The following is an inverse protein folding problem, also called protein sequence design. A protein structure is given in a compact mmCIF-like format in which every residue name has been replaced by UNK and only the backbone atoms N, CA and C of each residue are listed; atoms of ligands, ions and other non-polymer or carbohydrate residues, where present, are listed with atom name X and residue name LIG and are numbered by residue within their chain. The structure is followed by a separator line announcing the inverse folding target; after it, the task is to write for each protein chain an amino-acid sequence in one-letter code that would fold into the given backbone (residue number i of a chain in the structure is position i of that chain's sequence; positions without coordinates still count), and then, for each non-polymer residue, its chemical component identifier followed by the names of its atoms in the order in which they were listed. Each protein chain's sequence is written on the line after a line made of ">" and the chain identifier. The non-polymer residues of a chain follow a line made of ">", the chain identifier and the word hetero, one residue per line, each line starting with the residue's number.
data_IF_625858340017
#
_entry.id   IF_625858340017
#
_cell.length_a   1.000
_cell.length_b   1.000
_cell.length_c   1.000
_cell.angle_alpha   90.00
_cell.angle_beta   90.00
_cell.angle_gamma   90.00
#
_symmetry.space_group_name_H-M   'P 1'
#
loop_
_entity.id
_entity.type
_entity.pdbx_description
1 polymer ?
#
# COMPACT_ATOMS: atom_id res chain seq x y z
N UNK A 1 -3.97 -32.15 58.56
CA UNK A 1 -3.61 -31.46 57.27
C UNK A 1 -4.23 -31.80 56.14
N UNK A 2 -5.40 -31.61 55.48
CA UNK A 2 -5.42 -32.34 54.42
C UNK A 2 -5.67 -30.86 53.14
N UNK A 3 -4.70 -30.88 52.57
CA UNK A 3 -4.75 -29.97 51.18
C UNK A 3 -5.41 -31.08 50.31
N UNK A 4 -6.68 -30.21 49.71
CA UNK A 4 -7.13 -30.35 48.26
C UNK A 4 -6.90 -29.70 47.16
N UNK A 5 -6.02 -30.37 46.47
CA UNK A 5 -5.42 -30.22 45.31
C UNK A 5 -6.39 -29.28 44.41
N UNK A 6 -6.01 -28.50 43.95
CA UNK A 6 -6.62 -27.66 42.75
C UNK A 6 -7.44 -28.51 41.48
N UNK A 7 -8.61 -28.13 41.37
CA UNK A 7 -9.39 -28.55 40.12
C UNK A 7 -8.27 -28.08 38.72
N UNK A 8 -7.84 -28.83 37.82
CA UNK A 8 -7.08 -28.12 36.78
C UNK A 8 -8.04 -28.01 35.46
N UNK A 9 -8.14 -26.59 35.27
CA UNK A 9 -8.79 -25.90 33.81
C UNK A 9 -7.95 -26.64 32.65
N UNK A 10 -8.46 -27.80 32.18
CA UNK A 10 -8.00 -28.28 30.71
C UNK A 10 -9.20 -27.42 29.89
N UNK A 11 -8.79 -26.34 29.37
CA UNK A 11 -9.37 -25.38 28.71
C UNK A 11 -9.48 -26.75 26.54
N UNK A 12 -10.34 -26.98 26.53
CA UNK A 12 -9.85 -28.12 25.38
C UNK A 12 -9.23 -26.92 24.45
N UNK A 13 -7.83 -27.66 23.39
CA UNK A 13 -7.52 -26.62 22.35
C UNK A 13 -8.26 -26.61 21.53
N UNK A 14 -9.51 -27.25 21.45
CA UNK A 14 -10.58 -26.78 20.42
C UNK A 14 -10.85 -25.16 20.46
N UNK A 15 -11.94 -25.05 21.92
CA UNK A 15 -11.87 -23.59 22.18
C UNK A 15 -11.20 -22.68 22.08
N UNK A 16 -9.75 -23.06 22.60
CA UNK A 16 -8.56 -22.06 22.36
C UNK A 16 -8.49 -21.59 20.63
N UNK A 17 -8.31 -22.59 19.94
CA UNK A 17 -8.18 -22.43 18.48
C UNK A 17 -10.04 -21.81 18.13
N UNK A 18 -10.88 -22.16 18.81
CA UNK A 18 -12.29 -21.02 18.16
C UNK A 18 -12.11 -19.74 18.62
N UNK A 19 -11.49 -19.51 19.84
CA UNK A 19 -11.34 -17.93 20.44
C UNK A 19 -10.53 -17.42 19.17
N UNK A 20 -9.14 -17.66 19.10
CA UNK A 20 -8.53 -17.71 18.39
C UNK A 20 -9.03 -17.35 16.90
N UNK A 21 -9.87 -18.62 16.03
CA UNK A 21 -10.38 -18.52 14.87
C UNK A 21 -11.46 -17.40 15.05
N UNK A 22 -12.30 -16.57 15.63
CA UNK A 22 -13.11 -15.74 16.43
C UNK A 22 -12.62 -14.76 16.11
N UNK A 23 -11.75 -14.72 16.73
CA UNK A 23 -10.81 -12.78 16.99
C UNK A 23 -10.07 -12.87 15.38
N UNK A 24 -9.73 -13.91 14.68
CA UNK A 24 -9.24 -13.20 13.75
C UNK A 24 -10.35 -12.67 12.96
N UNK A 25 -11.83 -12.98 13.04
CA UNK A 25 -12.77 -12.96 12.02
C UNK A 25 -13.16 -11.52 12.12
N UNK A 26 -13.17 -11.10 13.94
CA UNK A 26 -13.50 -9.80 14.71
C UNK A 26 -12.41 -8.62 14.05
N UNK A 27 -11.80 -8.96 13.50
CA UNK A 27 -10.54 -7.64 12.57
C UNK A 27 -10.75 -7.41 11.23
N UNK A 28 -11.75 -7.51 10.77
CA UNK A 28 -12.10 -6.83 9.28
C UNK A 28 -11.84 -5.64 8.98
N UNK A 29 -10.28 -5.68 8.80
CA UNK A 29 -9.34 -4.71 8.06
C UNK A 29 -10.14 -4.01 7.14
N UNK A 30 -10.83 -2.97 7.17
CA UNK A 30 -11.32 -2.03 5.81
C UNK A 30 -10.58 -2.00 5.24
N UNK A 31 -10.51 -2.19 4.03
CA UNK A 31 -9.14 -2.11 2.79
C UNK A 31 -9.22 -1.46 2.03
N UNK A 32 -8.82 -0.28 1.68
CA UNK A 32 -9.04 0.93 1.54
C UNK A 32 -8.15 0.53 -0.56
N UNK A 33 -9.16 0.30 -1.35
CA UNK A 33 -8.10 0.11 -2.68
C UNK A 33 -7.34 1.15 -3.18
N UNK A 34 -6.22 1.06 -3.75
CA UNK A 34 -5.37 1.97 -4.76
C UNK A 34 -6.26 2.97 -5.60
N UNK A 35 -7.15 1.80 -6.50
CA UNK A 35 -7.79 2.58 -7.50
C UNK A 35 -9.38 1.53 -7.74
N UNK A 36 -10.52 1.80 -7.51
CA UNK A 36 -11.51 1.38 -7.55
C UNK A 36 -11.73 0.08 -8.91
N UNK A 37 -10.97 -0.56 -9.49
CA UNK A 37 -10.52 -1.24 -10.03
C UNK A 37 -10.00 -2.06 -10.42
N UNK A 38 -9.90 -3.21 -11.03
CA UNK A 38 -8.74 -4.26 -11.08
C UNK A 38 -7.73 -3.98 -11.99
N UNK A 39 -5.96 -3.81 -12.03
CA UNK A 39 -5.08 -2.83 -12.58
C UNK A 39 -4.44 -3.73 -12.49
N UNK A 40 -3.46 -3.68 -13.84
CA UNK A 40 -2.41 -4.22 -14.20
C UNK A 40 -1.09 -3.18 -14.22
N UNK A 41 -0.14 -3.67 -12.68
CA UNK A 41 0.46 -2.09 -12.67
C UNK A 41 1.17 -2.23 -13.92
N UNK A 42 2.09 -1.11 -14.67
CA UNK A 42 3.35 -1.18 -15.44
C UNK A 42 4.57 -0.32 -14.52
N UNK A 43 4.41 0.33 -13.99
CA UNK A 43 5.08 0.75 -13.43
C UNK A 43 5.01 1.78 -11.84
N UNK A 44 5.97 2.09 -11.13
CA UNK A 44 6.13 2.86 -10.21
C UNK A 44 7.17 3.79 -9.97
N UNK A 45 6.04 5.27 -9.90
CA UNK A 45 7.25 6.57 -10.36
C UNK A 45 7.53 7.36 -9.11
N UNK A 46 7.94 8.08 -9.35
CA UNK A 46 7.86 9.21 -7.87
C UNK A 46 8.26 11.05 -9.12
N UNK A 47 7.27 12.19 -8.69
CA UNK A 47 7.67 13.37 -9.67
C UNK A 47 8.70 13.79 -8.92
N UNK A 48 9.61 14.92 -10.12
CA UNK A 48 10.49 15.41 -9.68
C UNK A 48 10.47 16.62 -8.95
N UNK A 49 9.39 17.03 -8.46
CA UNK A 49 9.19 18.05 -7.77
C UNK A 49 9.65 17.64 -6.00
N UNK A 50 9.81 19.12 -5.32
CA UNK A 50 10.01 18.51 -4.02
C UNK A 50 9.27 17.61 -2.95
N UNK A 51 8.07 17.40 -3.24
CA UNK A 51 7.50 16.33 -3.01
C UNK A 51 7.84 15.25 -3.43
N UNK A 52 8.31 14.80 -4.43
CA UNK A 52 8.64 13.27 -4.54
C UNK A 52 7.31 12.19 -4.52
N UNK A 53 6.41 13.00 -5.12
CA UNK A 53 4.87 12.48 -4.96
C UNK A 53 4.89 10.76 -5.76
N UNK A 54 4.36 10.04 -5.03
CA UNK A 54 4.26 8.55 -5.38
C UNK A 54 3.46 8.74 -6.50
N UNK A 55 3.36 8.15 -7.84
CA UNK A 55 2.62 7.69 -8.75
C UNK A 55 2.63 6.31 -9.31
N UNK A 56 1.59 5.34 -9.54
CA UNK A 56 1.42 4.28 -10.47
C UNK A 56 0.80 4.63 -11.66
N UNK A 57 1.73 3.99 -12.76
CA UNK A 57 0.92 3.71 -14.44
C UNK A 57 0.77 2.29 -13.92
N UNK A 58 -0.70 1.94 -14.96
CA UNK A 58 -0.92 0.96 -14.55
C UNK A 58 -2.23 0.62 -15.72
N UNK A 59 -2.56 -0.57 -15.85
CA UNK A 59 -3.92 -0.70 -17.37
C UNK A 59 -4.86 -1.34 -16.76
N UNK A 60 -6.27 -0.62 -16.88
CA UNK A 60 -7.62 -1.43 -17.09
C UNK A 60 -8.32 -1.75 -18.07
N UNK A 61 -8.17 -2.82 -18.54
CA UNK A 61 -8.44 -3.59 -19.77
C UNK A 61 -7.65 -3.12 -20.69
N UNK A 62 -7.98 -2.19 -21.79
CA UNK A 62 -6.79 -1.72 -22.35
C UNK A 62 -6.45 -0.40 -22.34
N UNK A 63 -6.69 0.42 -21.29
CA UNK A 63 -6.93 1.77 -21.38
C UNK A 63 -5.28 2.07 -20.42
N UNK A 64 -5.07 2.65 -20.68
CA UNK A 64 -3.82 3.20 -19.41
C UNK A 64 -4.11 4.03 -18.91
N UNK A 65 -3.76 4.14 -17.42
CA UNK A 65 -4.02 5.06 -16.34
C UNK A 65 -2.70 5.68 -15.84
N UNK A 66 -2.57 6.58 -15.20
CA UNK A 66 -2.04 6.74 -14.07
C UNK A 66 -2.69 7.50 -12.71
N UNK A 67 -2.25 7.33 -11.35
CA UNK A 67 -2.71 7.62 -10.26
C UNK A 67 -1.61 7.68 -9.18
N UNK A 68 -1.99 9.41 -8.88
CA UNK A 68 -1.11 10.12 -7.78
C UNK A 68 -1.38 9.00 -6.33
N UNK A 69 -0.48 9.19 -5.98
CA UNK A 69 -0.68 8.47 -3.81
C UNK A 69 -0.10 8.94 -2.64
N UNK A 70 -0.56 9.01 -1.86
CA UNK A 70 -0.40 10.10 -0.56
C UNK A 70 1.00 9.13 -0.19
N UNK A 71 1.96 9.69 -0.03
CA UNK A 71 3.42 8.88 0.23
C UNK A 71 3.24 8.36 1.50
N UNK A 72 2.60 8.77 2.24
CA UNK A 72 2.14 7.95 3.64
C UNK A 72 1.60 6.56 3.50
N UNK A 73 0.81 6.49 2.53
CA UNK A 73 0.20 5.17 1.82
C UNK A 73 1.20 4.47 1.20
N UNK A 74 1.84 4.91 0.33
CA UNK A 74 2.89 4.27 -0.51
C UNK A 74 3.78 3.69 0.44
N UNK A 75 4.08 4.51 1.56
CA UNK A 75 5.41 4.12 2.40
C UNK A 75 4.58 3.05 3.48
N UNK A 76 3.64 3.20 3.78
CA UNK A 76 2.92 2.22 4.28
C UNK A 76 3.00 1.05 3.21
N UNK A 77 2.37 0.85 2.54
CA UNK A 77 2.94 -0.60 1.80
C UNK A 77 3.64 -1.15 1.17
N UNK A 78 4.66 -0.29 0.97
CA UNK A 78 6.16 -0.72 1.00
C UNK A 78 6.83 -0.94 2.55
N UNK A 79 6.72 -0.66 3.34
CA UNK A 79 7.03 -1.19 4.74
C UNK A 79 6.69 -2.68 5.07
N UNK A 80 5.00 -2.84 4.61
CA UNK A 80 4.68 -4.64 3.99
C UNK A 80 5.97 -5.00 3.53
N UNK A 81 5.82 -4.53 2.38
CA UNK A 81 6.23 -5.33 1.23
C UNK A 81 7.92 -5.75 1.99
N UNK A 82 8.65 -4.57 2.11
CA UNK A 82 10.02 -5.16 2.96
C UNK A 82 9.62 -5.87 4.01
N UNK A 83 8.97 -5.93 4.49
CA UNK A 83 8.23 -7.04 6.15
C UNK A 83 7.91 -8.64 5.13
N UNK A 84 7.39 -8.67 3.97
CA UNK A 84 7.37 -9.70 3.24
C UNK A 84 8.09 -10.53 2.57
N UNK A 85 9.06 -9.30 2.14
CA UNK A 85 10.64 -10.52 1.22
C UNK A 85 11.87 -10.63 2.02
N UNK A 86 12.42 -9.65 3.04
CA UNK A 86 13.02 -9.35 3.73
C UNK A 86 12.77 -9.50 5.09
N UNK A 87 11.94 -9.81 6.00
CA UNK A 87 11.61 -9.51 7.41
C UNK A 87 12.09 -8.01 8.16
N UNK A 88 12.37 -6.94 7.29
CA UNK A 88 12.61 -5.98 7.86
C UNK A 88 11.82 -4.65 7.94
N UNK A 89 11.73 -4.59 9.76
CA UNK A 89 10.83 -4.16 10.26
C UNK A 89 11.03 -2.28 10.39
N UNK A 90 12.30 -2.16 10.16
CA UNK A 90 12.61 -0.77 10.07
C UNK A 90 11.91 0.66 9.53
N UNK A 91 11.79 1.41 10.55
CA UNK A 91 10.75 2.78 9.46
C UNK A 91 11.78 3.17 8.30
N UNK A 92 11.01 3.15 7.06
CA UNK A 92 11.86 3.68 5.54
C UNK A 92 11.69 5.26 6.23
N UNK A 93 13.29 5.38 5.71
CA UNK A 93 13.55 7.08 5.39
C UNK A 93 13.66 7.99 4.01
N UNK A 94 13.37 7.02 3.04
CA UNK A 94 13.50 7.63 1.81
C UNK A 94 12.97 6.53 0.83
N UNK A 95 12.61 6.69 -0.08
CA UNK A 95 11.82 5.79 -1.41
C UNK A 95 12.27 6.72 -2.49
N UNK A 96 12.84 5.71 -3.70
CA UNK A 96 13.25 6.06 -5.06
C UNK A 96 13.21 5.06 -5.68
N UNK A 97 13.10 5.46 -7.17
CA UNK A 97 12.86 4.02 -8.06
C UNK A 97 14.37 4.09 -8.49
N UNK A 98 14.64 2.60 -8.10
CA UNK A 98 16.04 2.44 -8.75
C UNK A 98 16.20 1.69 -10.51
N UNK A 99 17.53 1.85 -11.14
CA UNK A 99 17.71 1.78 -12.63
C UNK A 99 16.89 0.77 -13.14
N UNK A 100 16.72 -0.24 -12.27
CA UNK A 100 16.01 -1.50 -13.35
C UNK A 100 14.45 -1.15 -13.28
N UNK A 101 13.87 0.11 -12.51
CA UNK A 101 12.40 0.44 -12.36
C UNK A 101 11.87 -0.19 -10.87
N UNK A 102 12.59 -0.88 -9.96
CA UNK A 102 12.37 -1.18 -8.88
C UNK A 102 12.18 0.07 -7.66
N UNK A 103 11.88 -0.74 -6.62
CA UNK A 103 12.25 0.42 -5.68
C UNK A 103 13.98 0.53 -4.91
N UNK A 104 14.24 1.33 -4.66
CA UNK A 104 15.64 1.49 -3.89
C UNK A 104 14.88 2.14 -1.88
N UNK A 105 14.98 1.49 -1.60
CA UNK A 105 14.17 2.02 0.01
C UNK A 105 15.72 2.24 1.12
N UNK A 106 15.68 3.42 1.38
CA UNK A 106 16.43 3.71 2.70
C UNK A 106 16.16 3.49 4.09
N UNK A 107 16.29 2.94 5.22
CA UNK A 107 15.89 2.68 6.21
C UNK A 107 16.66 3.39 7.22
N UNK A 108 16.71 3.10 8.86
CA UNK A 108 17.72 3.04 9.58
C UNK A 108 19.00 3.03 9.43
N UNK A 109 19.38 1.75 8.97
CA UNK A 109 20.61 0.84 9.30
C UNK A 109 21.39 0.55 7.72
N UNK A 110 20.47 0.60 6.74
CA UNK A 110 20.57 -0.05 5.05
C UNK A 110 20.16 0.68 4.19
N UNK A 111 20.51 0.33 3.03
CA UNK A 111 19.75 0.44 1.80
C UNK A 111 19.26 -0.88 1.03
N UNK A 112 18.31 -1.25 1.15
CA UNK A 112 17.76 -2.14 0.13
C UNK A 112 16.85 -2.11 -1.08
N UNK A 113 17.39 -2.86 -1.92
CA UNK A 113 16.81 -3.05 -3.60
C UNK A 113 15.68 -3.95 -3.92
N UNK A 114 14.40 -3.18 -4.14
CA UNK A 114 13.28 -4.41 -4.43
C UNK A 114 13.11 -4.58 -5.67
N UNK A 115 13.33 -5.77 -6.47
CA UNK A 115 13.10 -5.76 -7.70
C UNK A 115 11.77 -5.28 -8.44
N UNK A 116 11.48 -4.91 -9.30
CA UNK A 116 10.29 -4.46 -10.51
C UNK A 116 9.22 -5.07 -9.95
N UNK A 117 9.55 -6.76 -10.84
CA UNK A 117 8.43 -8.00 -10.43
C UNK A 117 7.47 -8.20 -9.24
N UNK A 118 8.51 -7.34 -8.00
CA UNK A 118 7.55 -7.88 -6.61
C UNK A 118 7.08 -6.48 -6.22
N UNK A 119 7.30 -5.13 -6.80
CA UNK A 119 6.27 -4.50 -6.29
C UNK A 119 5.40 -3.96 -6.92
N UNK A 120 5.36 -4.41 -8.55
CA UNK A 120 4.21 -4.59 -9.24
C UNK A 120 3.31 -5.61 -8.54
N UNK A 121 4.08 -6.73 -8.82
CA UNK A 121 3.01 -8.21 -8.12
C UNK A 121 2.29 -7.86 -6.75
N UNK A 122 3.09 -7.19 -6.09
CA UNK A 122 2.68 -6.66 -4.36
C UNK A 122 1.41 -5.36 -4.58
N UNK A 123 1.43 -4.56 -5.30
CA UNK A 123 0.59 -3.41 -5.38
C UNK A 123 -0.88 -3.91 -6.00
N UNK A 124 -0.70 -4.80 -7.03
CA UNK A 124 -1.98 -5.78 -8.03
C UNK A 124 -2.58 -6.60 -6.78
N UNK A 125 -2.10 -7.50 -6.29
CA UNK A 125 -2.65 -8.12 -5.31
C UNK A 125 -2.94 -7.85 -4.25
N UNK A 126 -2.57 -6.09 -3.68
CA UNK A 126 -3.30 -5.48 -2.58
C UNK A 126 -4.14 -4.59 -3.01
N UNK A 127 -4.34 -3.89 -4.33
CA UNK A 127 -5.57 -3.52 -4.80
C UNK A 127 -6.62 -4.68 -5.13
N UNK A 128 -6.32 -5.74 -5.80
CA UNK A 128 -7.45 -6.80 -5.71
C UNK A 128 -7.88 -7.68 -4.20
N UNK A 129 -6.90 -7.51 -3.24
CA UNK A 129 -7.80 -7.86 -1.95
C UNK A 129 -8.35 -6.75 -1.41
N UNK A 130 -7.99 -5.57 -1.70
CA UNK A 130 -8.87 -4.46 -0.88
C UNK A 130 -10.01 -4.24 -1.41
N UNK A 131 -10.41 -4.46 -3.20
CA UNK A 131 -11.44 -4.84 -3.73
C UNK A 131 -12.41 -5.39 -3.60
N UNK A 132 -11.59 -6.79 -3.47
CA UNK A 132 -12.57 -8.19 -3.13
C UNK A 132 -12.99 -8.77 -2.07
N UNK A 133 -12.10 -7.58 -1.17
CA UNK A 133 -12.26 -7.62 0.69
C UNK A 133 -12.08 -9.64 0.69
N UNK A 134 -10.85 -9.85 -0.12
CA UNK A 134 -10.76 -11.21 0.30
C UNK A 134 -9.98 -11.58 1.78
N UNK A 135 -10.55 -12.99 2.10
CA UNK A 135 -10.21 -13.10 3.48
C UNK A 135 -8.79 -13.85 3.76
N UNK A 136 -8.33 -13.67 4.93
CA UNK A 136 -7.09 -14.14 5.39
C UNK A 136 -7.17 -15.40 5.47
N UNK A 137 -6.15 -16.25 4.34
CA UNK A 137 -6.47 -17.82 4.22
C UNK A 137 -5.29 -17.82 5.22
N UNK A 138 -5.04 -19.05 6.42
CA UNK A 138 -4.04 -19.78 7.05
C UNK A 138 -3.39 -20.72 5.90
N UNK A 139 -3.85 -21.43 4.69
CA UNK A 139 -3.13 -22.15 4.16
C UNK A 139 -4.00 -21.74 2.74
N UNK A 140 -3.08 -21.51 1.82
CA UNK A 140 -3.60 -21.08 0.38
C UNK A 140 -2.74 -22.42 -0.68
N UNK A 141 -3.27 -23.39 -1.21
CA UNK A 141 -2.41 -23.92 -1.97
C UNK A 141 -2.26 -23.12 -3.47
N UNK A 142 -1.94 -21.76 -3.44
CA UNK A 142 -1.45 -21.05 -4.62
C UNK A 142 0.06 -21.42 -4.91
N UNK A 143 0.43 -22.30 -5.92
CA UNK A 143 1.68 -22.21 -6.02
C UNK A 143 2.21 -20.93 -7.16
N UNK A 144 2.56 -20.29 -5.88
CA UNK A 144 3.43 -18.94 -6.49
C UNK A 144 4.90 -18.91 -5.58
N UNK A 145 5.68 -19.28 -7.02
CA UNK A 145 6.97 -18.98 -6.52
C UNK A 145 7.98 -18.06 -5.99
N UNK A 146 7.21 -17.19 -5.91
CA UNK A 146 7.12 -15.76 -5.46
C UNK A 146 6.47 -15.37 -3.78
N UNK A 147 6.00 -16.02 -3.17
CA UNK A 147 5.42 -16.45 -2.08
C UNK A 147 4.26 -15.38 -2.15
N UNK A 148 3.60 -14.66 -2.86
CA UNK A 148 3.32 -13.24 -2.94
C UNK A 148 2.06 -13.13 -3.00
N UNK A 149 1.08 -14.11 -3.52
CA UNK A 149 -0.26 -14.73 -3.70
C UNK A 149 -1.32 -13.94 -2.91
N UNK A 150 -2.49 -13.46 -3.37
CA UNK A 150 -3.62 -12.44 -2.62
C UNK A 150 -3.77 -13.00 -0.98
N UNK A 151 -3.41 -14.08 -0.86
CA UNK A 151 -4.25 -15.07 0.58
C UNK A 151 -2.57 -14.55 1.58
N UNK A 152 -1.38 -14.73 0.73
CA UNK A 152 -0.25 -13.90 1.76
C UNK A 152 -0.45 -12.32 2.10
N UNK A 153 -0.85 -11.98 1.00
CA UNK A 153 -1.10 -10.62 1.41
C UNK A 153 -2.14 -10.75 2.27
N UNK A 154 -3.23 -10.52 1.97
CA UNK A 154 -4.48 -10.95 3.17
C UNK A 154 -4.03 -10.92 4.54
N UNK A 155 -3.17 -12.27 4.64
CA UNK A 155 -2.74 -12.20 6.07
C UNK A 155 -1.75 -11.65 6.38
N UNK A 156 -0.84 -11.26 5.93
CA UNK A 156 0.04 -9.86 6.16
C UNK A 156 -0.28 -8.92 6.94
N UNK A 157 -1.74 -8.48 5.71
CA UNK A 157 -2.44 -7.09 6.09
C UNK A 157 -3.34 -7.18 7.81
N UNK A 158 -3.59 -7.80 7.60
CA UNK A 158 -4.41 -8.86 8.97
C UNK A 158 -3.25 -8.65 10.19
N UNK A 159 -2.32 -9.36 10.20
CA UNK A 159 -1.50 -9.53 10.83
C UNK A 159 -0.35 -8.51 11.47
N UNK A 160 -0.26 -7.59 10.58
CA UNK A 160 0.37 -6.48 10.76
C UNK A 160 -0.91 -5.00 11.60
N UNK A 161 -1.91 -5.44 11.62
CA UNK A 161 -2.90 -4.40 12.15
C UNK A 161 -3.23 -3.34 11.28
N UNK A 162 -3.12 -3.12 10.53
CA UNK A 162 -3.43 -2.01 8.99
C UNK A 162 -4.68 -1.60 9.22
N UNK A 163 -4.80 -0.17 10.38
CA UNK A 163 -5.42 1.17 10.45
C UNK A 163 -4.86 1.80 9.46
N UNK A 164 -5.43 1.61 7.96
CA UNK A 164 -4.76 3.04 6.80
C UNK A 164 -5.82 4.06 7.78
N UNK A 165 -5.34 5.23 7.47
CA UNK A 165 -5.83 6.38 8.21
C UNK A 165 -7.52 6.47 7.33
N UNK A 166 -8.72 6.57 8.13
CA UNK A 166 -9.74 6.36 7.05
C UNK A 166 -9.95 7.89 6.33
N UNK A 167 -9.88 7.73 5.16
CA UNK A 167 -10.05 9.28 4.62
C UNK A 167 -11.50 9.06 3.73
N UNK A 168 -12.02 9.43 4.67
CA UNK A 168 -13.18 10.42 3.52
C UNK A 168 -12.44 11.16 2.60
N UNK A 169 -13.40 10.92 1.25
CA UNK A 169 -13.26 11.76 0.13
C UNK A 169 -13.88 12.89 0.66
N UNK A 170 -13.60 14.03 1.45
CA UNK A 170 -14.50 15.31 1.19
C UNK A 170 -15.23 16.01 0.03
N UNK A 171 -15.91 16.00 -0.21
CA UNK A 171 -16.29 16.51 -1.44
C UNK A 171 -15.83 17.92 -1.84
N UNK A 172 -15.77 18.07 -2.96
CA UNK A 172 -14.63 19.26 -3.77
C UNK A 172 -15.23 20.61 -2.43
N UNK A 173 -13.82 20.61 -2.08
CA UNK A 173 -13.56 22.00 -1.28
C UNK A 173 -13.78 23.39 -2.69
N UNK A 174 -14.95 23.98 -2.89
CA UNK A 174 -15.22 24.82 -3.98
C UNK A 174 -13.69 25.80 -4.09
N UNK A 175 -13.75 25.41 -5.21
CA UNK A 175 -12.54 26.31 -6.28
C UNK A 175 -12.95 27.74 -6.42
N UNK A 176 -12.27 28.40 -5.55
CA UNK A 176 -12.29 29.80 -5.87
C UNK A 176 -11.39 30.07 -6.89
N UNK A 177 -11.96 31.58 -7.97
CA UNK A 177 -11.31 31.75 -9.01
C UNK A 177 -10.15 32.75 -8.76
N UNK A 178 -8.78 32.48 -9.32
CA UNK A 178 -8.12 33.23 -9.12
C UNK A 178 -7.82 34.17 -10.31
N UNK A 179 -8.53 35.40 -10.03
CA UNK A 179 -8.07 36.47 -10.91
C UNK A 179 -6.78 36.47 -11.25
N UNK A 180 -6.57 36.54 -12.66
CA UNK A 180 -5.63 37.06 -13.55
C UNK A 180 -5.30 38.08 -13.97
N UNK A 181 -4.55 38.89 -13.30
CA UNK A 181 -4.15 40.27 -13.54
C UNK A 181 -3.54 40.16 -15.06
N UNK A 182 -3.82 40.21 -16.11
CA UNK A 182 -2.85 40.61 -17.17
C UNK A 182 -2.00 41.40 -16.99
N UNK A 183 -0.77 41.47 -17.28
CA UNK A 183 0.25 42.80 -17.79
C UNK A 183 0.58 42.56 -18.96
N UNK A 184 -0.54 43.43 -19.89
CA UNK A 184 -0.23 43.37 -21.67
C UNK A 184 1.99 44.05 -21.08
N UNK A 185 2.67 43.09 -22.24
CA UNK A 185 3.69 43.30 -22.38
C UNK A 185 3.38 44.31 -24.33
N UNK A 186 3.34 45.79 -24.23
CA UNK A 186 3.25 46.50 -25.28
C UNK A 186 4.88 46.08 -26.09
N UNK A 187 4.41 45.52 -27.25
CA UNK A 187 5.55 45.71 -27.98
C UNK A 187 5.72 46.12 -29.64
N UNK A 188 6.34 46.71 -29.97
CA UNK A 188 6.80 47.51 -31.02
C UNK A 188 6.24 49.00 -31.42
N UNK A 189 6.99 50.02 -31.77
CA UNK A 189 7.35 49.70 -33.33
C UNK A 189 8.85 50.82 -33.59
N UNK A 190 9.45 50.71 -34.20
CA UNK A 190 10.50 51.26 -35.28
C UNK A 190 10.15 52.71 -35.78
N UNK A 191 10.26 53.85 -36.20
CA UNK A 191 10.80 54.54 -36.63
C UNK A 191 12.05 55.38 -36.93
N UNK A 192 12.66 55.56 -37.97
CA UNK A 192 13.92 56.23 -38.76
C UNK A 192 13.78 57.67 -38.73
N UNK A 193 14.18 58.37 -38.19
CA UNK A 193 14.92 59.09 -39.08
C UNK A 193 16.16 59.94 -39.05
#
# INVERSE_FOLDING_TARGET
>A
MHFTQTSGFAIASAEINQYFSAQIQKNSVELKPLIAKKIKVERIGFTRNASNTPYVVYRVGERRCCTFIKRKVMTSLIQKLLKLTHGITESIRSLSVNASGGLQVKTISDTVCIERRYVVKFLENYNTVALESIAPTAHCGCNDQDGMCVHAIARLIVTLGDRLPSFSFLAEAPIKPLYCTYQAYATKTTAKT
#
